data_IF_942596826461
#
_entry.id   IF_942596826461
#
_cell.length_a   1.000
_cell.length_b   1.000
_cell.length_c   1.000
_cell.angle_alpha   90.00
_cell.angle_beta   90.00
_cell.angle_gamma   90.00
#
_symmetry.space_group_name_H-M   'P 1'
#
loop_
_entity.id
_entity.type
_entity.pdbx_description
1 polymer ?
#
# COMPACT_ATOMS: atom_id res chain seq x y z
N UNK A 1 12.93 7.26 -42.70
CA UNK A 1 11.48 6.98 -42.19
C UNK A 1 11.88 6.63 -41.06
N UNK A 2 10.94 7.27 -40.30
CA UNK A 2 10.30 6.55 -38.57
C UNK A 2 9.69 5.86 -38.44
N UNK A 3 9.50 4.42 -37.71
CA UNK A 3 8.33 3.74 -37.67
C UNK A 3 7.65 4.35 -36.84
N UNK A 4 6.15 4.54 -36.87
CA UNK A 4 5.44 4.51 -35.55
C UNK A 4 5.37 3.80 -34.41
N UNK A 5 5.45 3.76 -33.03
CA UNK A 5 5.46 3.06 -31.98
C UNK A 5 4.36 2.38 -32.19
N UNK A 6 3.74 1.08 -32.14
CA UNK A 6 2.29 0.06 -32.51
C UNK A 6 1.96 0.38 -31.22
N UNK A 7 0.87 1.40 -30.80
CA UNK A 7 -0.46 1.31 -29.91
C UNK A 7 -0.82 0.01 -29.35
N UNK A 8 -1.25 0.16 -27.79
CA UNK A 8 -1.43 -1.00 -27.51
C UNK A 8 -2.77 -1.56 -28.07
N UNK A 9 -3.60 -0.71 -28.46
CA UNK A 9 -4.48 -0.49 -29.07
C UNK A 9 -4.46 -1.58 -30.36
N UNK A 10 -3.60 -1.27 -31.42
CA UNK A 10 -3.18 -1.47 -32.50
C UNK A 10 -3.04 -3.08 -32.32
N UNK A 11 -2.25 -3.42 -31.70
CA UNK A 11 -1.58 -4.19 -30.94
C UNK A 11 -2.91 -5.21 -30.68
N UNK A 12 -3.84 -4.88 -29.77
CA UNK A 12 -4.68 -6.01 -29.44
C UNK A 12 -6.03 -6.06 -30.90
N UNK A 13 -6.21 -5.20 -31.68
CA UNK A 13 -6.71 -5.35 -33.07
C UNK A 13 -5.64 -6.41 -33.96
N UNK A 14 -4.93 -6.23 -33.99
CA UNK A 14 -4.22 -7.50 -34.49
C UNK A 14 -4.21 -8.55 -34.10
N UNK A 15 -3.94 -8.60 -32.76
CA UNK A 15 -4.04 -10.24 -32.04
C UNK A 15 -5.64 -10.49 -31.77
N UNK A 16 -6.64 -10.04 -32.13
CA UNK A 16 -8.07 -10.53 -31.96
C UNK A 16 -8.44 -11.18 -33.67
N UNK A 17 -8.19 -9.74 -34.73
CA UNK A 17 -7.83 -10.55 -36.42
C UNK A 17 -7.22 -11.70 -36.42
N UNK A 18 -5.92 -12.48 -35.59
CA UNK A 18 -5.74 -13.14 -35.83
C UNK A 18 -6.18 -14.38 -35.08
N UNK A 19 -6.89 -14.10 -33.87
CA UNK A 19 -7.83 -15.08 -32.98
C UNK A 19 -8.67 -15.60 -34.27
N UNK A 20 -9.33 -14.35 -34.88
CA UNK A 20 -10.81 -14.79 -35.54
C UNK A 20 -10.41 -15.89 -36.75
N UNK A 21 -9.34 -15.20 -37.06
CA UNK A 21 -8.47 -16.30 -38.35
C UNK A 21 -8.53 -17.75 -37.59
N UNK A 22 -8.14 -17.76 -36.27
CA UNK A 22 -7.79 -19.04 -35.59
C UNK A 22 -9.40 -20.24 -35.61
N UNK A 23 -10.10 -19.57 -35.64
CA UNK A 23 -11.71 -20.24 -35.63
C UNK A 23 -11.97 -21.25 -36.65
N UNK A 24 -11.69 -20.49 -38.00
CA UNK A 24 -11.83 -20.80 -39.24
C UNK A 24 -10.66 -21.65 -39.72
N UNK A 25 -9.73 -21.89 -39.25
CA UNK A 25 -8.25 -22.18 -39.41
C UNK A 25 -8.26 -23.96 -40.05
N UNK A 26 -7.82 -24.45 -40.67
CA UNK A 26 -7.03 -26.08 -40.97
C UNK A 26 -6.12 -26.40 -39.36
N UNK A 27 -6.84 -27.75 -39.35
CA UNK A 27 -6.07 -28.09 -37.76
C UNK A 27 -5.17 -28.46 -37.92
N UNK A 28 -4.09 -28.29 -38.67
CA UNK A 28 -2.62 -28.15 -38.57
C UNK A 28 -1.81 -27.12 -38.41
N UNK A 29 -2.76 -25.66 -38.93
CA UNK A 29 -2.24 -24.26 -38.67
C UNK A 29 -2.57 -23.85 -37.29
N UNK A 30 -3.49 -24.38 -36.46
CA UNK A 30 -3.88 -24.33 -35.45
C UNK A 30 -3.61 -24.91 -34.31
N UNK A 31 -2.76 -26.12 -34.48
CA UNK A 31 -1.93 -26.84 -33.82
C UNK A 31 -0.36 -25.70 -33.25
N UNK A 32 -0.34 -25.45 -34.70
CA UNK A 32 1.76 -25.12 -34.80
C UNK A 32 0.88 -23.74 -33.83
N UNK A 33 0.15 -23.05 -34.03
CA UNK A 33 -0.12 -21.45 -33.31
C UNK A 33 -0.40 -21.69 -31.93
N UNK A 34 -1.23 -22.84 -31.47
CA UNK A 34 -1.03 -23.52 -30.10
C UNK A 34 0.02 -23.48 -29.39
N UNK A 35 1.21 -24.28 -30.36
CA UNK A 35 2.26 -24.26 -30.22
C UNK A 35 3.49 -23.36 -29.75
N UNK A 36 3.13 -22.44 -30.20
CA UNK A 36 3.46 -20.85 -30.31
C UNK A 36 2.99 -19.90 -29.59
N UNK A 37 1.98 -20.13 -29.08
CA UNK A 37 0.88 -19.09 -28.30
C UNK A 37 1.13 -19.76 -26.90
N UNK A 38 1.98 -20.72 -26.15
CA UNK A 38 1.76 -21.12 -24.96
C UNK A 38 3.49 -20.57 -24.07
N UNK A 39 4.89 -20.88 -24.73
CA UNK A 39 5.72 -19.52 -24.59
C UNK A 39 5.47 -18.34 -24.49
N UNK A 40 4.56 -17.88 -25.54
CA UNK A 40 5.06 -16.29 -25.84
C UNK A 40 3.36 -15.93 -24.75
N UNK A 41 2.71 -16.91 -23.79
CA UNK A 41 1.69 -16.93 -23.05
C UNK A 41 2.66 -16.30 -21.46
N UNK A 42 3.41 -17.67 -21.31
CA UNK A 42 4.64 -17.42 -20.46
C UNK A 42 5.88 -16.52 -20.35
N UNK A 43 6.24 -16.14 -21.69
CA UNK A 43 6.58 -14.82 -21.53
C UNK A 43 6.32 -13.32 -20.92
N UNK A 44 4.82 -13.49 -21.91
CA UNK A 44 3.88 -11.99 -21.37
C UNK A 44 3.47 -12.58 -19.34
N UNK A 45 3.35 -13.34 -19.10
CA UNK A 45 3.03 -13.57 -17.97
C UNK A 45 4.49 -13.13 -17.06
N UNK A 46 5.36 -13.94 -17.47
CA UNK A 46 6.55 -13.35 -16.48
C UNK A 46 6.75 -11.67 -16.90
N UNK A 47 6.78 -11.25 -17.94
CA UNK A 47 6.98 -9.94 -17.67
C UNK A 47 5.78 -9.06 -17.43
N UNK A 48 4.83 -9.79 -17.35
CA UNK A 48 3.40 -9.21 -16.10
C UNK A 48 3.39 -9.01 -15.16
N UNK A 49 4.11 -10.34 -14.37
CA UNK A 49 4.96 -10.58 -12.90
C UNK A 49 6.21 -10.00 -12.76
N UNK A 50 7.10 -9.81 -13.13
CA UNK A 50 7.94 -8.81 -13.21
C UNK A 50 7.75 -7.46 -13.04
N UNK A 51 6.78 -6.83 -13.72
CA UNK A 51 6.29 -5.45 -13.51
C UNK A 51 5.32 -5.65 -12.41
N UNK A 52 4.63 -6.53 -12.56
CA UNK A 52 3.64 -6.42 -11.27
C UNK A 52 4.51 -6.60 -9.86
N UNK A 53 6.01 -7.00 -9.58
CA UNK A 53 6.79 -7.13 -8.64
C UNK A 53 7.18 -6.10 -8.35
N UNK A 54 7.46 -5.11 -9.81
CA UNK A 54 7.74 -3.70 -9.21
C UNK A 54 6.89 -2.93 -8.89
N UNK A 55 5.93 -3.26 -9.08
CA UNK A 55 4.36 -2.33 -8.98
C UNK A 55 3.78 -2.57 -7.04
N UNK A 56 4.77 -3.77 -6.91
CA UNK A 56 4.28 -3.88 -5.37
C UNK A 56 5.26 -3.20 -4.43
N UNK A 57 6.34 -3.50 -4.86
CA UNK A 57 7.87 -2.30 -4.30
C UNK A 57 6.93 -0.70 -4.11
N UNK A 58 5.51 -0.39 -4.53
CA UNK A 58 5.30 1.35 -5.13
C UNK A 58 4.51 1.21 -3.41
N UNK A 59 4.25 0.23 -2.44
CA UNK A 59 3.13 0.76 -1.57
C UNK A 59 3.55 0.18 -0.18
N UNK A 60 4.54 -0.27 0.15
CA UNK A 60 5.59 0.00 1.53
C UNK A 60 6.29 0.86 1.49
N UNK A 61 6.01 2.18 1.40
CA UNK A 61 6.67 3.22 1.95
C UNK A 61 7.45 2.47 3.65
N UNK A 62 8.17 3.01 3.78
CA UNK A 62 8.73 2.70 5.61
C UNK A 62 7.80 3.55 6.07
N UNK A 63 6.66 3.68 6.64
CA UNK A 63 5.94 4.48 7.35
C UNK A 63 7.43 5.45 8.69
N UNK A 64 7.34 6.64 7.83
CA UNK A 64 8.41 7.20 8.39
C UNK A 64 8.93 6.70 9.81
N UNK A 65 10.01 6.12 9.52
CA UNK A 65 10.74 5.23 10.42
C UNK A 65 11.12 5.89 11.76
N UNK A 66 10.26 5.75 12.82
CA UNK A 66 11.02 6.53 13.98
C UNK A 66 12.13 7.01 14.53
N UNK A 67 12.19 8.34 14.28
CA UNK A 67 13.53 8.51 14.41
C UNK A 67 14.39 8.19 16.10
N UNK A 68 14.74 7.70 16.19
CA UNK A 68 14.99 6.84 18.03
C UNK A 68 16.05 7.45 18.38
N UNK A 69 16.79 8.58 17.57
CA UNK A 69 17.50 9.80 18.47
C UNK A 69 16.84 10.66 18.95
N UNK A 70 15.91 10.98 18.80
CA UNK A 70 14.60 12.25 18.88
C UNK A 70 13.88 11.71 20.15
N UNK A 71 14.19 12.34 21.04
CA UNK A 71 13.27 12.22 22.33
C UNK A 71 12.41 13.55 22.89
N UNK A 72 10.97 13.51 22.74
CA UNK A 72 10.05 14.40 23.31
C UNK A 72 9.48 14.30 24.70
N UNK A 73 9.33 15.42 25.16
CA UNK A 73 9.04 15.66 26.24
C UNK A 73 7.56 15.68 26.60
N UNK A 74 6.32 15.18 27.07
CA UNK A 74 5.02 15.80 27.37
C UNK A 74 5.24 15.61 28.90
N UNK A 75 4.07 16.69 28.58
CA UNK A 75 3.18 16.99 30.14
C UNK A 75 2.10 16.35 29.43
N UNK A 76 1.04 15.36 30.46
CA UNK A 76 -0.44 15.07 30.15
C UNK A 76 -1.23 15.98 31.29
N UNK A 77 -1.68 16.25 30.71
CA UNK A 77 -3.00 17.08 31.96
C UNK A 77 -4.08 16.52 31.86
N UNK A 78 -5.05 15.90 33.08
CA UNK A 78 -6.30 15.42 33.09
C UNK A 78 -7.06 16.66 32.79
N UNK A 79 -8.12 17.38 31.83
CA UNK A 79 -9.15 18.11 31.69
C UNK A 79 -10.07 17.86 33.31
N UNK A 80 -10.95 19.38 33.55
CA UNK A 80 -11.58 19.01 34.54
C UNK A 80 -11.69 18.47 35.93
N UNK A 81 -10.51 18.70 36.64
CA UNK A 81 -9.95 18.36 38.40
C UNK A 81 -9.66 19.35 38.71
N UNK A 82 -9.56 19.48 39.96
CA UNK A 82 -9.07 20.41 41.00
C UNK A 82 -8.72 19.99 41.91
N UNK A 83 -7.41 19.70 42.55
CA UNK A 83 -6.37 19.96 42.07
C UNK A 83 -5.58 19.05 41.01
N UNK A 84 -4.69 20.38 39.67
CA UNK A 84 -4.84 19.61 38.40
C UNK A 84 -4.12 18.13 38.21
N UNK A 85 -4.65 17.02 37.58
CA UNK A 85 -4.05 15.72 37.94
C UNK A 85 -3.08 15.68 36.12
N UNK A 86 -1.48 15.74 36.64
CA UNK A 86 -0.70 15.79 35.33
C UNK A 86 0.32 14.34 35.66
N UNK A 87 0.87 14.10 34.80
CA UNK A 87 1.93 13.29 34.47
C UNK A 87 3.25 14.06 33.38
N UNK A 88 4.59 13.71 33.58
CA UNK A 88 5.47 13.93 32.31
C UNK A 88 6.34 12.60 31.73
N UNK A 89 6.14 12.24 30.84
CA UNK A 89 6.66 11.44 30.12
C UNK A 89 7.74 11.89 28.98
N UNK A 90 8.76 10.79 28.73
CA UNK A 90 9.74 11.28 27.45
C UNK A 90 9.71 9.89 26.79
N UNK A 91 9.40 10.21 25.33
CA UNK A 91 9.13 8.84 24.49
C UNK A 91 9.59 9.17 22.89
N UNK A 92 10.62 8.47 22.31
CA UNK A 92 11.02 8.65 21.09
C UNK A 92 10.02 8.90 20.02
N UNK A 93 10.50 9.25 19.28
CA UNK A 93 9.98 9.27 17.62
C UNK A 93 8.72 7.97 17.60
N UNK A 94 7.82 8.52 17.42
CA UNK A 94 6.31 7.25 17.38
C UNK A 94 5.02 7.41 17.08
N UNK A 95 4.67 6.22 16.72
CA UNK A 95 2.42 6.91 16.36
C UNK A 95 1.96 7.30 17.17
N UNK A 96 1.04 8.09 16.86
CA UNK A 96 -0.45 8.47 17.83
C UNK A 96 -0.69 7.14 18.64
N UNK A 97 -0.56 6.10 18.02
CA UNK A 97 -1.09 4.45 18.34
C UNK A 97 -0.17 4.08 19.39
N UNK A 98 0.81 4.21 19.45
CA UNK A 98 2.19 4.43 20.21
C UNK A 98 1.92 5.01 21.78
N UNK A 99 2.23 6.42 21.22
CA UNK A 99 1.56 7.72 22.21
C UNK A 99 0.68 7.58 23.15
N UNK A 100 -0.16 6.46 22.77
CA UNK A 100 -1.98 6.26 23.52
C UNK A 100 -1.05 5.01 24.47
N UNK A 101 -0.24 4.09 24.12
CA UNK A 101 0.03 3.48 25.07
C UNK A 101 1.10 3.72 26.02
N UNK A 102 1.80 4.89 25.87
CA UNK A 102 2.87 5.22 26.86
C UNK A 102 1.73 6.31 27.55
N UNK A 103 1.05 6.98 26.73
CA UNK A 103 -0.44 7.57 28.13
C UNK A 103 -0.83 6.83 28.89
N UNK A 104 -1.90 5.76 28.69
CA UNK A 104 -2.33 4.63 28.74
C UNK A 104 -1.44 4.66 30.79
N UNK A 105 -0.52 3.86 29.93
CA UNK A 105 0.28 3.37 31.42
C UNK A 105 0.75 4.29 32.25
N UNK A 106 1.23 5.83 31.83
CA UNK A 106 1.45 7.17 32.72
C UNK A 106 0.45 7.46 33.79
N UNK A 107 -1.18 7.14 33.42
CA UNK A 107 -2.54 7.57 33.50
C UNK A 107 -3.01 6.41 34.81
N UNK A 108 -1.95 4.84 33.94
CA UNK A 108 -2.90 4.06 35.13
C UNK A 108 -4.12 3.53 34.79
N UNK A 109 -4.61 3.37 33.39
CA UNK A 109 -5.60 3.28 32.50
C UNK A 109 -5.40 1.99 31.56
N UNK A 110 -6.22 1.10 31.42
CA UNK A 110 -6.71 -0.08 30.95
C UNK A 110 -6.88 -0.22 29.46
N UNK A 111 -6.76 0.95 28.50
CA UNK A 111 -7.29 1.27 27.49
C UNK A 111 -8.50 0.23 27.05
N UNK A 112 -9.62 0.69 27.87
CA UNK A 112 -10.82 0.00 28.01
C UNK A 112 -12.00 0.49 27.17
N UNK A 113 -12.14 2.37 26.81
CA UNK A 113 -12.67 2.85 25.77
C UNK A 113 -11.69 3.52 24.30
N UNK A 114 -12.74 3.78 23.27
CA UNK A 114 -12.00 3.98 22.17
C UNK A 114 -11.50 5.52 22.65
N UNK A 115 -10.57 6.15 21.29
CA UNK A 115 -9.68 7.09 22.19
C UNK A 115 -9.38 8.13 20.34
N UNK A 116 -9.12 9.31 20.64
CA UNK A 116 -8.66 10.28 19.18
C UNK A 116 -8.06 10.89 19.67
N UNK A 117 -7.21 11.42 18.83
CA UNK A 117 -6.39 12.71 18.96
C UNK A 117 -6.66 13.81 18.10
N UNK A 118 -6.66 14.98 18.84
CA UNK A 118 -7.13 15.98 17.76
C UNK A 118 -5.79 16.87 17.31
N UNK A 119 -5.36 17.16 16.30
CA UNK A 119 -4.18 18.01 16.56
C UNK A 119 -4.36 18.86 14.87
N UNK A 120 -4.55 20.33 15.75
CA UNK A 120 -4.37 21.67 14.56
C UNK A 120 -5.95 21.25 14.16
N UNK A 121 -7.01 20.36 15.01
CA UNK A 121 -8.39 20.43 13.96
C UNK A 121 -8.87 18.96 13.26
N UNK A 122 -7.78 18.74 12.92
CA UNK A 122 -7.58 17.40 12.28
C UNK A 122 -7.80 16.25 13.31
N UNK A 123 -8.74 15.10 12.82
CA UNK A 123 -9.02 13.74 14.35
C UNK A 123 -8.12 12.92 13.90
N UNK A 124 -7.63 11.82 14.35
CA UNK A 124 -7.20 10.59 14.80
C UNK A 124 -7.30 9.63 15.43
N UNK A 125 -8.10 8.46 14.83
CA UNK A 125 -8.50 7.83 15.75
C UNK A 125 -8.94 6.95 14.76
N UNK A 126 -9.46 5.61 15.14
CA UNK A 126 -9.89 4.29 14.92
C UNK A 126 -11.03 4.68 13.67
N UNK A 127 -11.50 3.84 12.71
CA UNK A 127 -12.15 4.13 12.37
C UNK A 127 -13.34 3.37 12.01
N UNK A 128 -14.62 4.45 12.51
CA UNK A 128 -15.82 3.38 13.00
C UNK A 128 -16.38 2.33 12.04
#
# INVERSE_FOLDING_TARGET
MKEKPLTVAEVASMMLSLAEDLVDGETQKQMALLLVASPLMDQLKEGIMARAGQLVDIELQPRLKANPDLLYQFKITLLGFEPAIWRRIQVQDCTLDQLHEHIQTAMGWTNSHLHQFEIKGERYGDPD
#
